data_IF_525552680595
#
_entry.id   IF_525552680595
#
_cell.length_a   1.000
_cell.length_b   1.000
_cell.length_c   1.000
_cell.angle_alpha   90.00
_cell.angle_beta   90.00
_cell.angle_gamma   90.00
#
_symmetry.space_group_name_H-M   'P 1'
#
loop_
_entity.id
_entity.type
_entity.pdbx_description
1 polymer ?
#
# COMPACT_ATOMS: atom_id res chain seq x y z
N UNK A 1 47.38 -14.17 -24.84
CA UNK A 1 46.59 -12.87 -25.87
C UNK A 1 45.24 -12.92 -24.75
N UNK A 2 45.11 -12.21 -24.07
CA UNK A 2 43.50 -12.09 -22.77
C UNK A 2 42.93 -10.65 -22.99
N UNK A 3 41.99 -10.40 -24.11
CA UNK A 3 41.12 -9.43 -24.27
C UNK A 3 39.87 -9.39 -23.51
N UNK A 4 40.28 -9.06 -21.83
CA UNK A 4 39.23 -8.51 -20.93
C UNK A 4 38.20 -7.36 -21.54
N UNK A 5 37.34 -7.42 -22.25
CA UNK A 5 36.48 -6.60 -22.48
C UNK A 5 35.10 -6.15 -21.28
N UNK A 6 35.58 -4.85 -20.86
CA UNK A 6 34.60 -3.77 -19.55
C UNK A 6 33.17 -4.10 -20.22
N UNK A 7 32.45 -4.48 -19.25
CA UNK A 7 31.25 -3.88 -19.63
C UNK A 7 30.80 -2.21 -19.22
N UNK A 8 31.14 -1.28 -20.19
CA UNK A 8 30.77 -0.36 -20.20
C UNK A 8 29.10 0.15 -20.53
N UNK A 9 28.16 -0.04 -20.16
CA UNK A 9 26.87 0.58 -20.05
C UNK A 9 26.60 1.21 -18.57
N UNK A 10 27.09 2.34 -17.85
CA UNK A 10 26.44 2.81 -17.00
C UNK A 10 25.21 3.69 -18.04
N UNK A 11 24.13 3.50 -17.54
CA UNK A 11 22.79 4.19 -18.06
C UNK A 11 23.46 5.39 -17.43
N UNK A 12 22.99 6.73 -17.89
CA UNK A 12 23.40 8.43 -17.17
C UNK A 12 21.97 8.34 -16.43
N UNK A 13 22.07 8.29 -15.04
CA UNK A 13 21.62 9.47 -14.02
C UNK A 13 21.30 10.94 -14.19
N UNK A 14 20.91 10.97 -15.20
CA UNK A 14 20.70 11.98 -15.92
C UNK A 14 18.97 12.70 -16.17
N UNK A 15 18.68 13.67 -15.18
CA UNK A 15 17.27 14.27 -15.50
C UNK A 15 16.51 13.03 -15.25
N UNK A 16 15.64 13.16 -13.78
CA UNK A 16 14.19 13.03 -14.04
C UNK A 16 13.49 13.63 -14.73
N UNK A 17 12.70 12.18 -15.55
CA UNK A 17 11.40 12.63 -16.92
C UNK A 17 10.43 13.25 -15.91
N UNK A 18 9.75 14.33 -15.88
CA UNK A 18 9.00 15.00 -15.17
C UNK A 18 7.50 14.01 -14.84
N UNK A 19 7.65 13.74 -13.37
CA UNK A 19 7.10 13.07 -12.77
C UNK A 19 5.44 13.62 -12.46
N UNK A 20 4.90 13.77 -13.82
CA UNK A 20 3.59 14.79 -14.21
C UNK A 20 2.83 13.68 -13.33
N UNK A 21 1.07 14.56 -14.12
CA UNK A 21 -0.06 13.48 -13.61
C UNK A 21 -0.26 12.49 -14.30
N UNK A 22 0.36 11.93 -15.62
CA UNK A 22 0.34 10.70 -15.79
C UNK A 22 1.40 9.43 -15.15
N UNK A 23 2.21 10.07 -14.31
CA UNK A 23 2.47 8.92 -12.98
C UNK A 23 1.59 8.37 -12.28
N UNK A 24 1.27 9.23 -11.32
CA UNK A 24 0.34 8.41 -10.54
C UNK A 24 -0.51 7.04 -11.08
N UNK A 25 -1.11 7.84 -12.15
CA UNK A 25 -1.65 7.07 -13.04
C UNK A 25 -1.61 5.77 -13.61
N UNK A 26 0.11 5.88 -14.26
CA UNK A 26 0.26 4.57 -14.76
C UNK A 26 1.14 4.00 -13.49
N UNK A 27 1.16 4.09 -12.31
CA UNK A 27 1.11 3.66 -11.13
C UNK A 27 0.35 2.46 -10.83
N UNK A 28 -1.06 2.99 -10.91
CA UNK A 28 -1.91 2.73 -10.59
C UNK A 28 -2.57 1.42 -11.37
N UNK A 29 -2.27 1.46 -12.60
CA UNK A 29 -2.62 0.90 -13.64
C UNK A 29 -1.68 -0.73 -13.51
N UNK A 30 -0.26 -0.01 -13.31
CA UNK A 30 0.86 -1.09 -13.22
C UNK A 30 0.30 -2.02 -11.91
N UNK A 31 -0.04 -1.58 -10.79
CA UNK A 31 -0.27 -2.37 -9.60
C UNK A 31 -1.73 -2.67 -9.18
N UNK A 32 -2.55 -2.83 -10.70
CA UNK A 32 -3.64 -3.65 -10.34
C UNK A 32 -3.49 -5.11 -11.03
N UNK A 33 -2.42 -5.23 -11.96
CA UNK A 33 -2.08 -6.83 -12.29
C UNK A 33 -1.69 -7.69 -11.68
N UNK A 34 -0.79 -7.20 -10.32
CA UNK A 34 -0.26 -7.59 -9.41
C UNK A 34 -0.68 -8.84 -8.19
N UNK A 35 -1.85 -8.49 -7.95
CA UNK A 35 -2.16 -8.36 -6.70
C UNK A 35 -3.07 -9.85 -6.75
N UNK A 36 -3.05 -10.74 -5.98
CA UNK A 36 -3.71 -11.54 -5.24
C UNK A 36 -5.42 -11.40 -4.79
N UNK A 37 -6.35 -11.67 -5.12
CA UNK A 37 -7.80 -11.03 -5.04
C UNK A 37 -7.85 -11.71 -3.15
N UNK A 38 -8.26 -9.99 -2.39
CA UNK A 38 -8.95 -10.34 -1.00
C UNK A 38 -9.76 -8.96 -1.30
N UNK A 39 -10.12 -9.20 0.16
CA UNK A 39 -11.41 -7.90 0.37
C UNK A 39 -10.94 -6.52 0.36
N UNK A 40 -9.46 -6.49 0.85
CA UNK A 40 -8.91 -5.15 1.25
C UNK A 40 -9.00 -4.49 2.27
N UNK A 41 -9.44 -5.29 3.18
CA UNK A 41 -9.64 -4.86 4.63
C UNK A 41 -8.66 -5.60 5.58
N UNK A 42 -7.53 -4.24 6.07
CA UNK A 42 -6.77 -5.07 6.80
C UNK A 42 -6.82 -4.10 8.92
N UNK A 43 -6.10 -5.07 9.59
CA UNK A 43 -6.76 -5.10 10.90
C UNK A 43 -4.92 -4.55 11.40
N UNK A 44 -4.72 -3.29 11.93
CA UNK A 44 -2.74 -3.61 12.75
C UNK A 44 -3.09 -3.23 14.29
N UNK A 45 -2.78 -4.38 14.27
CA UNK A 45 -2.46 -4.51 16.01
C UNK A 45 -1.63 -3.72 16.77
N UNK A 46 -2.49 -3.33 17.85
CA UNK A 46 -0.96 -2.37 18.83
C UNK A 46 -0.83 -2.98 20.22
N UNK A 47 0.35 -3.57 20.32
CA UNK A 47 0.48 -4.27 21.80
C UNK A 47 0.56 -3.66 23.03
N UNK A 48 0.74 -2.06 22.73
CA UNK A 48 0.52 -0.92 23.65
C UNK A 48 -0.56 -0.86 23.89
N UNK A 49 -1.22 -0.20 23.32
CA UNK A 49 -2.83 0.17 24.01
C UNK A 49 -3.99 -1.24 23.33
N UNK A 50 -3.65 -2.31 23.20
CA UNK A 50 -4.25 -3.38 22.73
C UNK A 50 -5.48 -3.32 21.64
N UNK A 51 -5.30 -2.30 21.06
CA UNK A 51 -6.42 -1.56 20.27
C UNK A 51 -5.93 -1.95 18.66
N UNK A 52 -6.98 -1.98 17.85
CA UNK A 52 -7.04 -2.50 16.26
C UNK A 52 -7.18 -0.62 15.09
N UNK A 53 -6.17 -0.65 14.83
CA UNK A 53 -6.07 0.49 13.68
C UNK A 53 -6.86 -0.49 12.47
N UNK A 54 -7.82 -0.12 11.84
CA UNK A 54 -8.77 -0.18 11.06
C UNK A 54 -8.11 0.08 9.56
N UNK A 55 -8.17 -0.55 8.72
CA UNK A 55 -7.77 0.26 7.16
C UNK A 55 -8.53 -0.21 6.15
N UNK A 56 -8.43 -0.01 4.98
CA UNK A 56 -9.27 0.17 3.32
C UNK A 56 -8.24 0.00 2.39
N UNK A 57 -7.77 -1.09 1.57
CA UNK A 57 -7.09 -0.23 0.54
C UNK A 57 -8.45 0.20 -0.52
N UNK A 58 -7.56 1.60 -1.01
CA UNK A 58 -8.72 1.90 -1.91
C UNK A 58 -8.70 2.26 -3.39
N UNK A 59 -6.86 1.76 -3.50
CA UNK A 59 -6.17 1.48 -4.51
C UNK A 59 -5.50 0.81 -4.52
N UNK A 60 -4.76 -0.16 -5.38
CA UNK A 60 -3.53 -1.24 -5.32
C UNK A 60 -2.53 -0.58 -5.29
N UNK A 61 -1.44 -1.43 -4.52
CA UNK A 61 -0.39 -1.50 -3.85
C UNK A 61 0.02 -2.00 -2.56
N UNK A 62 1.20 -1.57 -2.33
CA UNK A 62 2.08 -2.56 -1.35
C UNK A 62 2.02 -1.46 -0.17
N UNK A 63 1.56 -1.91 1.31
CA UNK A 63 1.09 -1.62 2.53
C UNK A 63 1.87 -2.34 3.47
N UNK A 64 2.79 -1.11 4.46
CA UNK A 64 3.28 -1.56 5.29
C UNK A 64 3.16 -2.63 6.02
N UNK A 65 4.15 -3.75 6.97
CA UNK A 65 4.17 -5.11 7.86
C UNK A 65 3.24 -4.06 9.35
N UNK A 66 4.14 -3.15 9.27
CA UNK A 66 4.14 -2.29 11.00
C UNK A 66 3.43 -0.27 10.45
N UNK A 67 2.65 -0.14 11.06
CA UNK A 67 2.91 1.21 11.37
C UNK A 67 2.35 1.64 12.59
N UNK A 68 2.91 3.64 12.52
CA UNK A 68 2.61 3.79 14.50
C UNK A 68 1.18 4.21 14.87
N UNK A 69 0.49 3.63 16.13
CA UNK A 69 -0.43 3.30 16.40
C UNK A 69 -1.33 4.33 15.82
N UNK A 70 -2.55 4.29 14.96
CA UNK A 70 -3.20 5.57 14.75
C UNK A 70 -4.53 5.45 15.85
N UNK A 71 -5.01 4.36 16.67
CA UNK A 71 -6.21 4.15 16.55
C UNK A 71 -6.10 4.70 18.20
N UNK A 72 -4.99 4.90 19.33
CA UNK A 72 -5.19 6.01 20.57
C UNK A 72 -4.23 6.86 20.43
N UNK A 73 -5.02 8.70 20.22
CA UNK A 73 -4.31 9.41 20.53
C UNK A 73 -2.89 9.33 21.15
N UNK A 74 -1.76 10.15 21.03
CA UNK A 74 -0.52 9.71 21.72
C UNK A 74 -0.07 8.40 21.93
N UNK A 75 -0.58 7.74 21.47
CA UNK A 75 0.61 6.13 21.61
C UNK A 75 1.18 5.85 20.92
N UNK A 76 2.23 5.62 21.84
CA UNK A 76 3.73 5.85 21.22
C UNK A 76 3.75 4.46 20.60
N UNK A 77 2.79 3.30 20.68
CA UNK A 77 3.15 1.74 20.45
C UNK A 77 2.84 1.73 18.93
N UNK A 78 3.39 0.78 18.40
CA UNK A 78 3.50 0.25 16.98
C UNK A 78 2.61 -0.74 16.44
N UNK A 79 1.56 -0.46 15.24
CA UNK A 79 0.83 -1.69 14.86
C UNK A 79 1.31 -2.65 13.94
N UNK A 80 1.21 -3.51 14.40
CA UNK A 80 1.77 -5.04 13.14
C UNK A 80 0.58 -5.29 12.71
N UNK A 81 0.25 -5.54 11.08
CA UNK A 81 -0.65 -6.07 10.39
C UNK A 81 -1.05 -7.28 10.88
N UNK A 82 -2.25 -7.60 10.62
CA UNK A 82 -2.97 -9.17 11.10
C UNK A 82 -2.99 -9.78 9.36
N UNK A 83 -2.60 -9.08 8.18
CA UNK A 83 -2.93 -9.70 7.54
C UNK A 83 -4.17 -9.34 6.90
N UNK A 84 -4.33 -9.97 5.81
CA UNK A 84 -5.77 -9.81 4.56
C UNK A 84 -6.48 -11.22 4.94
N UNK A 85 -7.92 -11.28 5.66
CA UNK A 85 -8.36 -12.47 5.63
C UNK A 85 -8.61 -12.91 4.34
N UNK A 86 -9.17 -13.98 3.88
CA UNK A 86 -10.01 -15.27 3.02
C UNK A 86 -11.42 -14.42 3.06
N UNK A 87 -12.01 -14.47 3.76
CA UNK A 87 -13.65 -14.27 4.48
C UNK A 87 -13.24 -12.94 4.74
N UNK A 88 -15.10 -12.37 4.04
CA UNK A 88 -15.27 -10.76 4.54
C UNK A 88 -15.19 -10.35 6.10
N UNK A 89 -14.81 -9.38 6.71
CA UNK A 89 -14.68 -8.99 7.93
C UNK A 89 -15.95 -8.53 8.31
N UNK A 90 -16.32 -8.91 9.53
CA UNK A 90 -16.88 -8.86 10.70
C UNK A 90 -17.70 -7.34 10.50
N UNK A 91 -19.35 -7.59 11.03
CA UNK A 91 -19.80 -6.07 10.62
C UNK A 91 -18.96 -5.17 11.70
N UNK A 92 -18.51 -5.78 13.24
CA UNK A 92 -17.92 -4.87 14.37
C UNK A 92 -16.69 -4.26 13.89
N UNK A 93 -16.17 -4.95 12.53
CA UNK A 93 -14.55 -4.57 12.64
C UNK A 93 -14.82 -3.11 11.48
N UNK A 94 -15.97 -3.69 10.49
CA UNK A 94 -16.42 -2.31 9.71
C UNK A 94 -16.73 -1.37 10.01
N UNK A 95 -17.19 -0.95 11.31
CA UNK A 95 -17.46 0.23 12.20
C UNK A 95 -16.31 1.20 13.07
N UNK A 96 -15.35 0.16 13.21
CA UNK A 96 -14.26 1.14 13.09
C UNK A 96 -12.91 1.23 11.92
N UNK A 97 -13.27 1.21 10.32
CA UNK A 97 -12.65 1.73 9.43
C UNK A 97 -12.59 2.96 9.33
N UNK A 98 -11.21 3.64 10.00
CA UNK A 98 -11.53 5.01 9.60
C UNK A 98 -9.90 5.56 8.83
N UNK A 99 -9.24 4.45 7.96
CA UNK A 99 -8.72 4.55 7.59
C UNK A 99 -7.97 3.96 5.79
N UNK A 100 -7.43 4.43 4.84
CA UNK A 100 -7.70 4.14 4.07
C UNK A 100 -6.25 4.16 3.13
N UNK A 101 -5.49 2.88 2.40
CA UNK A 101 -4.84 3.28 1.73
C UNK A 101 -4.49 3.30 0.52
N UNK A 102 -4.24 4.53 -0.25
CA UNK A 102 -4.28 5.34 -1.48
C UNK A 102 -3.09 5.51 -1.90
N UNK A 103 -2.80 5.84 -3.30
CA UNK A 103 -2.25 6.46 -3.99
C UNK A 103 -2.60 8.14 -3.63
N UNK A 104 -1.36 8.76 -3.62
CA UNK A 104 -1.45 10.29 -3.60
C UNK A 104 -1.96 10.62 -5.02
N UNK A 105 -2.82 11.81 -4.46
CA UNK A 105 -2.52 12.69 -5.75
C UNK A 105 -1.41 13.26 -6.59
N UNK A 106 -1.74 14.01 -7.44
CA UNK A 106 -0.15 14.87 -8.34
C UNK A 106 -0.10 16.14 -7.04
N UNK A 107 -0.96 16.34 -6.39
CA UNK A 107 -0.28 17.42 -5.62
C UNK A 107 0.26 17.01 -4.23
N UNK A 108 -0.42 16.14 -3.45
CA UNK A 108 0.13 15.41 -2.93
C UNK A 108 1.26 14.62 -3.04
N UNK A 109 1.58 13.92 -3.75
CA UNK A 109 2.76 13.32 -4.63
C UNK A 109 3.88 14.47 -4.41
N UNK A 110 3.38 15.73 -4.68
CA UNK A 110 4.42 16.70 -5.20
C UNK A 110 5.13 17.44 -3.33
N UNK A 111 4.30 17.28 -2.88
CA UNK A 111 4.55 17.59 -1.20
C UNK A 111 4.95 16.57 -0.32
N UNK A 112 5.32 15.41 -0.69
CA UNK A 112 5.85 14.37 0.24
C UNK A 112 7.58 14.10 0.26
N UNK A 113 7.86 14.20 1.06
CA UNK A 113 9.36 13.83 1.30
C UNK A 113 10.03 13.07 -0.18
N UNK A 114 11.32 13.15 -0.20
CA UNK A 114 11.91 12.05 -1.03
C UNK A 114 12.18 10.64 -0.96
N UNK A 115 12.23 10.20 0.10
CA UNK A 115 11.88 9.07 0.80
C UNK A 115 10.38 8.08 0.34
N UNK A 116 9.23 9.16 0.98
CA UNK A 116 8.18 8.73 0.77
C UNK A 116 7.63 8.92 -0.94
N UNK A 117 8.45 9.91 -1.56
CA UNK A 117 8.06 9.61 -3.35
C UNK A 117 8.67 8.38 -3.83
N UNK A 118 9.72 7.75 -3.55
CA UNK A 118 10.46 6.77 -3.43
C UNK A 118 9.50 5.72 -2.86
N UNK A 119 9.32 5.24 -2.31
CA UNK A 119 8.27 4.29 -1.92
C UNK A 119 6.87 4.29 -2.19
N UNK A 120 6.48 5.26 -3.00
CA UNK A 120 5.04 5.64 -3.91
C UNK A 120 5.75 4.93 -4.92
N UNK A 121 6.75 5.15 -5.79
CA UNK A 121 7.53 4.93 -7.31
C UNK A 121 7.28 3.35 -7.34
N UNK A 122 7.84 2.83 -6.18
CA UNK A 122 7.81 1.55 -5.80
C UNK A 122 6.95 0.34 -5.60
N UNK A 123 5.60 1.58 -5.81
CA UNK A 123 4.25 0.75 -6.01
C UNK A 123 3.64 0.97 -4.19
N UNK A 124 4.31 1.49 -3.40
CA UNK A 124 4.03 1.76 -2.16
C UNK A 124 2.27 2.68 -2.04
N UNK A 125 1.99 2.41 -0.99
CA UNK A 125 0.47 3.45 -0.51
C UNK A 125 1.08 4.27 0.56
N UNK A 126 -0.14 5.65 0.49
CA UNK A 126 0.19 6.28 1.52
C UNK A 126 -1.19 6.12 2.57
N UNK A 127 -1.19 6.33 3.62
CA UNK A 127 -2.07 6.35 4.91
C UNK A 127 -2.72 7.75 5.22
N UNK A 128 -4.12 7.59 4.62
CA UNK A 128 -5.08 8.68 4.98
C UNK A 128 -6.30 8.47 5.33
N UNK A 129 -6.62 9.29 6.54
CA UNK A 129 -8.21 9.48 6.94
C UNK A 129 -9.22 8.81 5.36
N UNK A 130 -10.17 7.93 6.12
CA UNK A 130 -10.87 7.25 5.28
C UNK A 130 -12.28 8.00 4.67
N UNK A 131 -12.20 8.28 3.42
CA UNK A 131 -12.92 9.09 2.72
C UNK A 131 -14.44 8.23 1.96
N UNK A 132 -14.90 7.39 2.47
CA UNK A 132 -15.76 6.42 2.03
C UNK A 132 -15.93 5.67 0.14
N UNK A 133 -14.23 5.60 -0.08
CA UNK A 133 -14.09 5.30 -1.02
C UNK A 133 -14.32 4.11 -1.01
N UNK A 134 -14.50 2.87 -2.08
CA UNK A 134 -14.63 1.58 -2.01
C UNK A 134 -13.44 0.91 -2.26
N UNK A 135 -12.91 -0.51 -1.76
CA UNK A 135 -12.07 -1.10 -1.76
C UNK A 135 -11.84 -1.39 -3.41
N UNK A 136 -10.55 -1.12 -3.71
CA UNK A 136 -10.30 -1.37 -5.08
C UNK A 136 -10.04 -2.94 -5.15
N UNK A 137 -10.89 -4.14 -4.72
CA UNK A 137 -10.68 -5.16 -4.54
C UNK A 137 -12.41 -5.50 -4.41
N UNK A 138 -13.13 -4.92 -4.26
CA UNK A 138 -14.67 -4.74 -4.58
C UNK A 138 -15.25 -5.55 -5.57
N UNK A 139 -15.72 -6.50 -5.15
CA UNK A 139 -16.38 -7.52 -6.58
C UNK A 139 -15.45 -8.78 -7.11
N UNK A 140 -14.47 -8.56 -6.61
CA UNK A 140 -13.34 -9.64 -7.08
C UNK A 140 -13.22 -10.88 -6.44
N UNK A 141 -13.61 -12.05 -6.90
CA UNK A 141 -14.57 -12.97 -5.96
C UNK A 141 -12.70 -13.27 -5.48
N UNK A 142 -12.40 -14.27 -4.32
CA UNK A 142 -11.83 -14.68 -3.41
C UNK A 142 -10.96 -15.25 -4.18
N UNK A 143 -9.47 -15.86 -4.54
CA UNK A 143 -8.93 -17.06 -4.79
C UNK A 143 -9.33 -18.36 -4.35
N UNK A 144 -9.95 -19.39 -5.57
CA UNK A 144 -10.07 -20.72 -4.14
C UNK A 144 -8.74 -20.65 -3.50
N UNK A 145 -8.73 -21.58 -2.15
CA UNK A 145 -7.93 -22.10 -1.59
C UNK A 145 -7.41 -22.64 -2.04
N UNK A 146 -5.51 -23.24 -2.74
CA UNK A 146 -4.95 -23.98 -2.39
C UNK A 146 -5.50 -25.25 -1.85
N UNK A 147 -6.23 -26.47 -2.19
CA UNK A 147 -6.55 -27.73 -1.68
C UNK A 147 -4.74 -28.31 -1.39
N UNK A 148 -4.46 -28.29 -0.52
CA UNK A 148 -3.58 -28.78 -0.47
C UNK A 148 -3.37 -30.72 -0.75
N UNK A 149 -3.32 -31.12 -1.67
CA UNK A 149 -3.33 -32.71 -1.87
C UNK A 149 -2.18 -33.01 -1.38
#
# INVERSE_FOLDING_TARGET
>A
MSNRQKPKNRIPLGSEPHRGPAHIEVLRQRQQVERTPHHGINAYHCDTCDKNTVTIDVDPGVTPMFLACRRTPDCPGQAASSGYPSTDPPPVVLMRLEWEWALPTVDEFRKLSPEMKAHVDAGGLVLQPYSGRPSAYAGVPPKPARVSS
#
